data_IF_315036704660
#
_entry.id   IF_315036704660
#
_cell.length_a   1.000
_cell.length_b   1.000
_cell.length_c   1.000
_cell.angle_alpha   90.00
_cell.angle_beta   90.00
_cell.angle_gamma   90.00
#
_symmetry.space_group_name_H-M   'P 1'
#
loop_
_entity.id
_entity.type
_entity.pdbx_description
1 polymer ?
#
# COMPACT_ATOMS: atom_id res chain seq x y z
N UNK A 1 11.80 51.87 -37.79
CA UNK A 1 11.21 51.69 -36.60
C UNK A 1 11.91 51.03 -36.29
N UNK A 2 12.73 50.66 -35.56
CA UNK A 2 13.34 49.83 -34.39
C UNK A 2 12.71 48.91 -33.08
N UNK A 3 12.43 47.81 -33.36
CA UNK A 3 11.77 46.68 -32.79
C UNK A 3 12.27 46.90 -31.36
N UNK A 4 11.95 47.42 -30.34
CA UNK A 4 11.91 47.15 -28.76
C UNK A 4 11.65 45.68 -28.68
N UNK A 5 13.70 45.06 -28.42
CA UNK A 5 13.05 43.27 -27.89
C UNK A 5 12.83 44.20 -26.30
N UNK A 6 11.87 43.76 -26.16
CA UNK A 6 11.47 43.24 -24.35
C UNK A 6 12.59 41.97 -23.71
N UNK A 7 13.41 42.07 -23.71
CA UNK A 7 13.99 41.20 -22.63
C UNK A 7 13.60 40.95 -21.51
N UNK A 8 12.56 40.12 -21.39
CA UNK A 8 12.55 39.40 -20.21
C UNK A 8 13.50 39.25 -19.39
N UNK A 9 13.88 40.18 -18.07
CA UNK A 9 14.16 39.83 -16.75
C UNK A 9 13.92 38.06 -16.65
N UNK A 10 14.60 37.60 -16.54
CA UNK A 10 14.53 36.30 -15.82
C UNK A 10 14.75 36.09 -14.55
N UNK A 11 14.06 36.89 -13.26
CA UNK A 11 14.04 36.56 -12.02
C UNK A 11 14.50 35.12 -11.65
N UNK A 12 16.13 34.54 -10.87
CA UNK A 12 15.56 33.72 -10.50
C UNK A 12 15.11 33.31 -9.75
N UNK A 13 14.45 32.56 -9.39
CA UNK A 13 13.82 31.70 -8.41
C UNK A 13 14.60 31.96 -7.09
N UNK A 14 13.47 32.29 -6.01
CA UNK A 14 13.42 32.16 -4.49
C UNK A 14 12.91 31.23 -3.59
N UNK A 15 13.25 30.68 -2.86
CA UNK A 15 12.33 29.88 -1.20
C UNK A 15 11.16 31.14 -1.36
N UNK A 16 10.72 32.45 -1.16
CA UNK A 16 9.57 33.35 -0.97
C UNK A 16 9.23 32.96 -2.38
N UNK A 17 9.44 32.87 -3.35
CA UNK A 17 8.81 32.77 -5.01
C UNK A 17 7.65 31.44 -5.03
N UNK A 18 7.97 30.56 -4.02
CA UNK A 18 7.45 28.82 -3.97
C UNK A 18 6.20 29.26 -3.38
N UNK A 19 5.16 28.76 -4.20
CA UNK A 19 3.47 29.02 -3.87
C UNK A 19 3.06 28.12 -4.15
N UNK A 20 1.81 27.71 -3.39
CA UNK A 20 1.47 26.25 -4.02
C UNK A 20 -0.01 26.52 -5.30
N UNK A 21 0.14 25.79 -5.75
CA UNK A 21 -1.00 26.30 -6.53
C UNK A 21 -2.36 26.62 -6.45
N UNK A 22 -2.88 27.69 -7.16
CA UNK A 22 -4.09 28.16 -6.62
C UNK A 22 -5.05 26.98 -6.44
N UNK A 23 -5.99 26.91 -5.29
CA UNK A 23 -7.08 26.18 -4.63
C UNK A 23 -6.66 24.95 -3.72
N UNK A 24 -4.84 24.88 -3.80
CA UNK A 24 -4.49 23.54 -2.79
C UNK A 24 -4.80 23.94 -1.98
N UNK A 25 -4.69 25.23 -0.79
CA UNK A 25 -4.94 25.81 0.37
C UNK A 25 -6.14 26.87 0.46
N UNK A 26 -6.73 26.35 1.24
CA UNK A 26 -7.83 26.70 1.65
C UNK A 26 -7.46 27.41 3.24
N UNK A 27 -7.45 28.35 3.67
CA UNK A 27 -7.86 29.29 4.61
C UNK A 27 -8.26 28.45 5.50
N UNK A 28 -8.27 27.90 7.00
CA UNK A 28 -9.08 27.15 7.61
C UNK A 28 -10.14 28.30 8.56
N UNK A 29 -11.27 28.17 8.59
CA UNK A 29 -12.45 28.88 9.30
C UNK A 29 -11.93 28.54 10.45
N UNK A 30 -12.06 29.55 11.09
CA UNK A 30 -11.82 30.04 12.82
C UNK A 30 -14.01 30.39 12.86
N UNK A 31 -14.14 29.55 13.87
CA UNK A 31 -15.72 29.86 14.17
C UNK A 31 -15.30 30.13 15.65
N UNK A 32 -16.53 31.17 15.96
CA UNK A 32 -17.23 31.78 17.07
C UNK A 32 -15.85 32.80 17.16
N UNK A 33 -15.45 33.43 16.31
CA UNK A 33 -14.91 34.85 16.01
C UNK A 33 -15.57 36.00 15.01
N UNK A 34 -17.27 35.91 15.91
CA UNK A 34 -17.69 36.85 15.78
C UNK A 34 -19.01 36.94 14.19
N UNK A 35 -19.94 37.76 13.90
CA UNK A 35 -21.06 37.13 12.89
C UNK A 35 -21.06 37.35 11.13
N UNK A 36 -19.61 38.27 11.16
CA UNK A 36 -18.96 38.03 9.43
C UNK A 36 -18.37 36.53 9.60
N UNK A 37 -18.24 35.26 10.17
CA UNK A 37 -18.19 34.54 9.92
C UNK A 37 -18.78 33.02 10.17
N UNK A 38 -18.48 31.95 10.68
CA UNK A 38 -19.67 31.02 11.41
C UNK A 38 -19.30 31.30 12.78
N UNK A 39 -20.43 32.55 13.47
CA UNK A 39 -20.36 32.82 14.75
C UNK A 39 -21.19 32.33 15.61
N UNK A 40 -21.89 33.04 16.52
CA UNK A 40 -23.19 32.92 17.02
C UNK A 40 -22.71 30.57 17.73
N UNK A 41 -23.28 30.15 16.83
CA UNK A 41 -23.44 28.86 17.32
C UNK A 41 -22.10 27.99 16.62
N UNK A 42 -21.23 28.62 16.11
CA UNK A 42 -20.13 28.06 15.59
C UNK A 42 -20.11 26.48 14.53
N UNK A 43 -22.06 26.72 14.21
CA UNK A 43 -21.69 25.56 13.26
C UNK A 43 -22.96 24.24 14.31
N UNK A 44 -22.51 24.65 15.24
CA UNK A 44 -23.30 23.11 16.25
C UNK A 44 -24.92 23.09 16.54
N UNK A 45 -25.86 24.42 16.25
CA UNK A 45 -26.71 24.42 16.65
C UNK A 45 -27.06 25.03 17.42
N UNK A 46 -28.46 25.16 18.23
CA UNK A 46 -28.78 25.31 19.79
C UNK A 46 -28.86 24.61 20.86
N UNK A 47 -29.47 23.18 20.71
CA UNK A 47 -29.54 22.30 22.08
C UNK A 47 -28.80 21.27 21.01
N UNK A 48 -29.22 20.29 22.45
CA UNK A 48 -28.23 18.73 22.15
C UNK A 48 -26.76 18.89 22.66
N UNK A 49 -26.42 17.41 22.89
CA UNK A 49 -24.62 17.09 23.31
C UNK A 49 -23.80 17.47 22.67
N UNK A 50 -23.70 17.45 21.43
CA UNK A 50 -23.06 17.47 20.11
C UNK A 50 -22.84 19.11 20.24
N UNK A 51 -24.11 20.13 21.13
CA UNK A 51 -23.50 21.78 21.11
C UNK A 51 -22.78 22.04 22.41
N UNK A 52 -22.68 21.38 23.07
CA UNK A 52 -21.90 21.30 24.18
C UNK A 52 -20.69 21.16 24.55
N UNK A 53 -20.12 19.72 23.84
CA UNK A 53 -18.73 19.41 23.75
C UNK A 53 -19.08 18.23 23.02
N UNK A 54 -18.14 17.74 22.65
CA UNK A 54 -17.64 16.26 21.36
C UNK A 54 -17.72 15.26 22.04
N UNK A 55 -18.76 14.38 21.50
CA UNK A 55 -19.06 13.02 22.02
C UNK A 55 -18.46 12.26 21.31
N UNK A 56 -17.93 11.43 21.75
CA UNK A 56 -17.16 9.83 20.69
C UNK A 56 -17.97 9.60 19.83
N UNK A 57 -17.46 9.38 18.76
CA UNK A 57 -17.80 8.71 17.49
C UNK A 57 -18.32 7.30 18.13
N UNK A 58 -17.90 6.28 18.84
CA UNK A 58 -18.35 5.41 19.42
C UNK A 58 -19.69 5.37 20.43
N UNK A 59 -19.92 6.50 20.59
CA UNK A 59 -21.19 6.72 21.69
C UNK A 59 -22.64 6.19 21.37
N UNK A 60 -23.23 5.26 21.73
CA UNK A 60 -24.63 5.12 20.83
C UNK A 60 -25.40 5.47 21.89
N UNK A 61 -25.67 6.40 23.12
CA UNK A 61 -26.65 7.18 23.65
C UNK A 61 -27.21 6.01 24.88
N UNK A 62 -26.22 5.19 25.76
CA UNK A 62 -26.08 4.51 26.81
C UNK A 62 -26.58 2.94 26.22
N UNK A 63 -26.68 2.75 25.24
CA UNK A 63 -26.90 1.42 24.28
C UNK A 63 -25.51 1.16 24.22
N UNK A 64 -25.27 -0.09 24.50
CA UNK A 64 -24.05 -1.22 24.33
C UNK A 64 -23.54 -0.88 23.21
N UNK A 65 -22.31 -0.61 22.85
CA UNK A 65 -21.59 -0.42 21.40
C UNK A 65 -21.60 -1.49 20.31
N UNK A 66 -21.64 -1.41 19.15
CA UNK A 66 -21.68 -2.97 18.51
C UNK A 66 -20.02 -3.67 18.97
N UNK A 67 -19.24 -3.27 18.89
CA UNK A 67 -18.17 -3.76 19.05
C UNK A 67 -17.49 -4.08 20.52
N UNK A 68 -18.85 -3.80 21.37
CA UNK A 68 -18.86 -4.94 22.81
C UNK A 68 -19.86 -5.58 22.97
N UNK A 69 -21.43 -5.70 21.49
CA UNK A 69 -22.48 -6.47 21.65
C UNK A 69 -21.49 -7.72 20.65
N UNK A 70 -20.70 -7.80 19.89
CA UNK A 70 -19.96 -8.36 19.14
C UNK A 70 -19.14 -9.78 19.71
N UNK A 71 -19.26 -10.97 19.50
CA UNK A 71 -18.56 -11.61 20.35
C UNK A 71 -16.81 -11.92 20.06
N UNK A 72 -16.25 -11.90 21.22
CA UNK A 72 -15.07 -11.92 20.68
C UNK A 72 -14.35 -12.61 20.21
N UNK A 73 -13.50 -12.51 19.45
CA UNK A 73 -12.38 -13.57 18.45
C UNK A 73 -12.00 -15.03 19.13
N UNK A 74 -12.38 -15.88 19.19
CA UNK A 74 -11.67 -16.62 19.92
C UNK A 74 -9.88 -17.28 18.99
N UNK A 75 -8.89 -17.76 19.70
CA UNK A 75 -8.01 -18.32 19.71
C UNK A 75 -6.81 -17.49 19.73
N UNK A 76 -5.85 -17.84 19.38
CA UNK A 76 -4.64 -16.76 19.09
C UNK A 76 -3.90 -17.00 18.51
N UNK A 77 -3.01 -15.59 18.23
CA UNK A 77 -2.18 -15.77 16.64
C UNK A 77 -0.70 -15.95 17.52
N UNK A 78 -0.23 -17.36 16.34
CA UNK A 78 0.88 -17.86 16.69
C UNK A 78 2.03 -17.03 16.17
N UNK A 79 2.89 -16.17 16.93
CA UNK A 79 4.20 -15.72 17.09
C UNK A 79 5.25 -16.38 16.39
N UNK A 80 5.10 -17.81 15.78
CA UNK A 80 5.93 -18.59 15.23
C UNK A 80 5.84 -18.64 14.11
N UNK A 81 4.65 -18.48 13.59
CA UNK A 81 4.12 -18.40 11.93
C UNK A 81 4.96 -17.61 10.97
N UNK A 82 5.69 -19.13 10.29
CA UNK A 82 6.63 -18.17 9.16
C UNK A 82 5.17 -18.03 7.68
N UNK A 83 5.28 -16.86 7.44
CA UNK A 83 3.95 -16.28 6.20
C UNK A 83 5.57 -16.48 5.03
N UNK A 84 5.27 -17.77 3.77
CA UNK A 84 5.81 -17.41 3.08
C UNK A 84 5.22 -16.61 1.53
N UNK A 85 5.68 -16.06 0.58
CA UNK A 85 5.24 -15.22 -0.23
C UNK A 85 5.33 -16.13 -1.28
N UNK A 86 4.25 -16.60 -2.12
CA UNK A 86 4.05 -17.81 -3.20
C UNK A 86 3.98 -17.15 -4.64
N UNK A 87 5.11 -18.01 -5.11
CA UNK A 87 4.98 -17.88 -6.33
C UNK A 87 4.80 -18.87 -6.96
N UNK A 88 3.98 -19.21 -7.98
CA UNK A 88 3.26 -20.43 -9.04
C UNK A 88 3.89 -20.60 -10.12
N UNK A 89 4.33 -21.51 -11.13
CA UNK A 89 4.99 -22.16 -12.29
C UNK A 89 4.42 -21.45 -12.97
N UNK A 90 3.13 -20.79 -13.51
CA UNK A 90 2.49 -19.62 -14.63
C UNK A 90 3.49 -18.57 -14.12
N UNK A 91 3.44 -17.86 -13.21
CA UNK A 91 3.91 -16.98 -13.11
C UNK A 91 5.04 -16.90 -13.45
N UNK A 92 6.50 -18.33 -13.20
CA UNK A 92 7.53 -17.88 -13.42
C UNK A 92 7.62 -17.93 -14.75
N UNK A 93 7.25 -18.70 -15.23
CA UNK A 93 6.75 -18.90 -16.90
C UNK A 93 6.29 -17.57 -17.87
N UNK A 94 5.07 -16.88 -17.11
CA UNK A 94 5.35 -15.65 -17.30
C UNK A 94 6.09 -14.72 -17.78
N UNK A 95 7.38 -14.41 -16.38
CA UNK A 95 8.23 -13.25 -16.31
C UNK A 95 9.00 -14.05 -16.82
N UNK A 96 10.03 -15.26 -16.75
CA UNK A 96 10.95 -15.87 -17.33
C UNK A 96 11.22 -17.12 -18.87
N UNK A 97 10.56 -16.42 -19.90
CA UNK A 97 9.96 -17.15 -20.53
C UNK A 97 11.38 -18.15 -21.48
N UNK A 98 12.39 -17.29 -21.55
CA UNK A 98 13.79 -18.09 -21.66
C UNK A 98 14.22 -18.67 -20.49
N UNK A 99 13.52 -19.22 -19.48
CA UNK A 99 14.27 -20.44 -18.19
C UNK A 99 15.45 -19.90 -17.85
N UNK A 100 16.19 -20.36 -17.41
CA UNK A 100 17.66 -19.78 -16.51
C UNK A 100 17.70 -19.88 -15.26
N UNK A 101 18.58 -19.19 -14.59
CA UNK A 101 18.63 -19.21 -13.38
C UNK A 101 17.51 -18.22 -12.83
N UNK A 102 16.65 -18.44 -11.54
CA UNK A 102 15.86 -17.90 -10.85
C UNK A 102 16.17 -17.61 -9.44
N UNK A 103 16.80 -16.66 -8.88
CA UNK A 103 17.42 -16.15 -7.53
C UNK A 103 16.46 -15.64 -6.57
N UNK A 104 16.30 -15.66 -5.62
CA UNK A 104 14.96 -14.75 -4.48
C UNK A 104 15.33 -12.79 -4.80
N UNK A 105 16.47 -12.74 -4.81
CA UNK A 105 16.73 -11.29 -5.77
C UNK A 105 16.27 -10.86 -7.14
N UNK A 106 16.72 -11.59 -8.49
CA UNK A 106 15.70 -12.22 -9.72
C UNK A 106 14.06 -12.05 -9.59
N UNK A 107 13.71 -12.83 -8.71
CA UNK A 107 11.97 -12.28 -8.24
C UNK A 107 11.68 -11.11 -7.90
N UNK A 108 12.23 -10.71 -6.98
CA UNK A 108 12.32 -9.16 -6.60
C UNK A 108 12.19 -8.08 -7.80
N UNK A 109 13.55 -8.32 -8.13
CA UNK A 109 13.86 -7.43 -9.61
C UNK A 109 12.60 -7.23 -10.68
N UNK A 110 12.35 -8.33 -10.73
CA UNK A 110 11.37 -8.73 -11.83
C UNK A 110 9.41 -8.20 -10.88
N UNK A 111 9.27 -7.67 -10.18
CA UNK A 111 8.39 -7.49 -9.08
C UNK A 111 7.36 -8.63 -8.78
N UNK A 112 8.07 -10.23 -8.61
CA UNK A 112 7.23 -11.11 -8.39
C UNK A 112 6.46 -11.22 -7.05
N UNK A 113 7.94 -10.82 -5.61
CA UNK A 113 7.69 -10.80 -4.79
C UNK A 113 8.38 -9.70 -3.99
N UNK A 114 8.18 -9.43 -2.78
CA UNK A 114 9.07 -8.41 -1.96
C UNK A 114 9.89 -8.74 -1.25
N UNK A 115 10.80 -7.77 -1.32
CA UNK A 115 12.01 -7.93 -0.57
C UNK A 115 11.84 -8.36 1.33
N UNK A 116 12.88 -9.13 1.77
CA UNK A 116 12.64 -9.54 3.58
C UNK A 116 11.66 -10.55 3.74
N UNK A 117 10.78 -11.18 2.88
CA UNK A 117 10.01 -12.34 3.36
C UNK A 117 10.30 -13.46 2.40
N UNK A 118 10.23 -14.93 3.02
CA UNK A 118 10.70 -16.04 2.83
C UNK A 118 9.74 -16.14 1.48
N UNK A 119 10.35 -16.63 0.43
CA UNK A 119 9.75 -17.14 -0.93
C UNK A 119 9.68 -18.89 -1.19
N UNK A 120 8.21 -18.90 -1.39
CA UNK A 120 7.78 -20.43 -1.65
C UNK A 120 7.44 -20.89 -3.16
N UNK A 121 7.54 -21.55 -4.23
CA UNK A 121 7.54 -22.18 -5.31
C UNK A 121 6.52 -23.25 -5.35
N UNK A 122 5.05 -22.61 -5.72
CA UNK A 122 3.95 -23.81 -5.76
C UNK A 122 3.52 -24.15 -7.42
N UNK A 123 3.15 -25.64 -7.51
CA UNK A 123 3.10 -26.34 -8.51
C UNK A 123 2.16 -26.18 -9.13
N UNK A 124 0.99 -24.87 -8.84
CA UNK A 124 0.23 -24.43 -10.29
C UNK A 124 0.59 -23.93 -11.47
N UNK A 125 0.12 -24.26 -12.69
CA UNK A 125 0.32 -24.27 -13.91
C UNK A 125 1.32 -25.28 -14.54
N UNK A 126 2.37 -24.66 -15.64
CA UNK A 126 3.35 -25.34 -16.20
C UNK A 126 4.58 -25.05 -16.16
N UNK A 127 5.77 -25.49 -16.04
CA UNK A 127 6.94 -25.25 -16.69
C UNK A 127 7.05 -25.28 -18.28
N UNK A 128 7.53 -24.19 -19.04
CA UNK A 128 7.59 -23.88 -20.43
C UNK A 128 8.77 -24.04 -20.57
N UNK A 129 9.76 -24.09 -19.61
CA UNK A 129 11.35 -23.53 -19.56
C UNK A 129 11.89 -24.35 -18.85
N UNK A 130 13.08 -25.01 -19.06
CA UNK A 130 14.16 -25.10 -18.11
C UNK A 130 14.84 -24.26 -16.67
N UNK A 131 13.76 -24.40 -15.56
CA UNK A 131 14.01 -23.25 -14.33
C UNK A 131 14.96 -23.86 -13.47
N UNK A 132 16.27 -22.86 -13.09
CA UNK A 132 17.43 -23.36 -12.25
C UNK A 132 16.65 -22.18 -11.01
N UNK A 133 15.99 -22.95 -9.93
CA UNK A 133 15.23 -22.31 -9.09
C UNK A 133 16.08 -22.47 -7.70
N UNK A 134 16.60 -21.45 -6.79
CA UNK A 134 17.08 -20.96 -6.10
C UNK A 134 16.22 -20.04 -4.66
N UNK A 135 15.40 -20.53 -3.91
CA UNK A 135 14.32 -20.15 -3.36
C UNK A 135 14.17 -21.10 -1.82
N UNK A 136 13.63 -20.71 -0.79
CA UNK A 136 13.30 -20.58 1.04
C UNK A 136 12.99 -22.36 0.77
N UNK A 137 11.64 -22.24 -0.23
CA UNK A 137 10.66 -23.28 0.13
C UNK A 137 10.00 -23.96 -1.69
N UNK A 138 9.81 -24.96 -1.76
CA UNK A 138 9.21 -25.69 -2.62
C UNK A 138 7.99 -26.74 -2.30
N UNK A 139 6.76 -26.71 -3.42
CA UNK A 139 6.00 -28.16 -3.18
C UNK A 139 6.51 -28.94 -3.74
N UNK A 140 6.11 -30.20 -3.46
CA UNK A 140 5.94 -31.87 -4.43
C UNK A 140 5.98 -31.46 -5.73
N UNK A 141 4.46 -30.81 -6.15
CA UNK A 141 4.47 -30.94 -7.14
C UNK A 141 4.86 -29.86 -8.27
N UNK A 142 6.08 -29.18 -7.52
CA UNK A 142 6.57 -28.12 -8.08
C UNK A 142 8.05 -28.38 -8.25
N UNK A 143 8.44 -28.95 -7.63
CA UNK A 143 9.50 -29.70 -7.78
C UNK A 143 9.81 -30.92 -9.06
N UNK A 144 8.64 -31.67 -9.12
CA UNK A 144 8.38 -32.66 -10.12
C UNK A 144 8.06 -32.04 -11.11
N UNK A 145 7.29 -30.88 -11.53
CA UNK A 145 6.69 -29.81 -12.91
C UNK A 145 8.79 -29.26 -13.04
N UNK A 146 9.20 -28.65 -12.35
CA UNK A 146 10.76 -28.10 -12.91
C UNK A 146 11.68 -29.38 -13.34
N UNK A 147 11.79 -30.60 -12.56
CA UNK A 147 12.50 -31.61 -13.04
C UNK A 147 11.51 -32.64 -14.05
N UNK A 148 11.13 -32.44 -14.58
CA UNK A 148 10.47 -32.93 -15.53
C UNK A 148 10.12 -32.08 -17.14
N UNK A 149 10.69 -31.21 -16.80
CA UNK A 149 10.59 -29.69 -17.82
C UNK A 149 12.43 -29.40 -17.87
N UNK A 150 13.22 -30.16 -17.43
CA UNK A 150 14.90 -30.46 -17.67
C UNK A 150 15.65 -29.18 -16.39
N UNK A 151 14.94 -28.80 -15.51
CA UNK A 151 14.99 -27.80 -14.75
C UNK A 151 15.66 -28.20 -13.51
N UNK A 152 16.63 -27.89 -12.35
CA UNK A 152 17.16 -27.99 -11.42
C UNK A 152 16.45 -26.96 -10.09
N UNK A 153 16.59 -27.76 -8.72
CA UNK A 153 15.50 -26.83 -7.52
C UNK A 153 16.56 -27.20 -6.43
N UNK A 154 17.38 -25.71 -5.90
CA UNK A 154 18.10 -25.74 -4.68
C UNK A 154 17.40 -24.58 -3.99
N UNK A 155 17.27 -25.56 -2.31
CA UNK A 155 16.66 -24.61 -1.24
C UNK A 155 17.97 -23.73 -0.68
N UNK A 156 17.86 -22.82 -0.57
CA UNK A 156 18.94 -21.66 0.54
C UNK A 156 18.58 -22.07 2.06
#
# INVERSE_FOLDING_TARGET
MAGESSTVREHALKVHHLRPAPGARTAKIRVGRGEGSKGKTAGRGTKGTKARYQVSAAFEGGQMPLHMRLPKLRGFKNPAKVTYQVVNLDRLSALFPDGGEITVERLVDAGAVRDGLPVKVLGTGEATAAFQVTVHAFSASAKEKISAAGGSVSTL
#
